data_IF_947001373637
#
_entry.id   IF_947001373637
#
_cell.length_a   1.000
_cell.length_b   1.000
_cell.length_c   1.000
_cell.angle_alpha   90.00
_cell.angle_beta   90.00
_cell.angle_gamma   90.00
#
_symmetry.space_group_name_H-M   'P 1'
#
loop_
_entity.id
_entity.type
_entity.pdbx_description
1 polymer ?
#
# COMPACT_ATOMS: atom_id res chain seq x y z
N UNK A 1 -11.75 15.78 -31.98
CA UNK A 1 -11.02 15.63 -31.02
C UNK A 1 -9.55 14.60 -31.10
N UNK A 2 -8.12 14.92 -31.48
CA UNK A 2 -7.40 14.47 -31.92
C UNK A 2 -6.72 13.76 -30.79
N UNK A 3 -5.94 12.30 -30.76
CA UNK A 3 -5.75 11.97 -29.76
C UNK A 3 -4.59 12.84 -29.03
N UNK A 4 -3.53 13.48 -29.91
CA UNK A 4 -2.60 14.65 -29.81
C UNK A 4 -2.40 15.30 -28.67
N UNK A 5 -4.05 15.59 -28.15
CA UNK A 5 -4.09 16.70 -26.75
C UNK A 5 -3.84 16.31 -25.57
N UNK A 6 -4.03 14.84 -25.35
CA UNK A 6 -3.70 14.67 -24.16
C UNK A 6 -2.37 14.35 -23.34
N UNK A 7 -1.17 14.95 -24.02
CA UNK A 7 -0.18 15.29 -23.48
C UNK A 7 -0.18 16.46 -22.59
N UNK A 8 -1.06 16.33 -21.08
CA UNK A 8 -0.69 17.53 -20.32
C UNK A 8 0.87 16.95 -19.36
N UNK A 9 1.33 18.42 -19.98
CA UNK A 9 3.22 18.64 -19.69
C UNK A 9 2.24 18.45 -18.15
N UNK A 10 3.40 17.30 -17.55
CA UNK A 10 3.56 17.03 -16.01
C UNK A 10 4.18 18.14 -15.47
N UNK A 11 3.59 19.20 -14.38
CA UNK A 11 4.29 19.94 -14.05
C UNK A 11 4.74 19.43 -12.73
N UNK A 12 5.89 18.87 -12.49
CA UNK A 12 6.52 18.63 -11.84
C UNK A 12 6.00 19.95 -10.30
N UNK A 13 5.49 20.04 -9.22
CA UNK A 13 5.13 21.21 -8.57
C UNK A 13 6.56 21.25 -7.94
N UNK A 14 7.65 22.30 -8.29
CA UNK A 14 8.71 22.13 -7.07
C UNK A 14 8.14 22.09 -5.62
N UNK A 15 8.31 21.27 -5.00
CA UNK A 15 7.90 21.52 -3.31
C UNK A 15 9.30 22.27 -2.60
N UNK A 16 8.88 23.57 -2.50
CA UNK A 16 9.78 24.71 -2.27
C UNK A 16 10.84 24.57 -0.69
N UNK A 17 10.70 23.92 -0.27
CA UNK A 17 11.46 23.48 1.29
C UNK A 17 12.79 22.25 0.93
N UNK A 18 13.93 22.49 2.01
CA UNK A 18 14.84 21.11 1.75
C UNK A 18 13.99 20.10 2.41
N UNK A 19 13.59 19.72 3.56
CA UNK A 19 12.72 19.38 3.91
C UNK A 19 12.10 18.38 3.24
N UNK A 20 11.09 18.77 2.39
CA UNK A 20 10.28 18.03 1.65
C UNK A 20 11.28 17.14 0.64
N UNK A 21 12.40 17.58 0.19
CA UNK A 21 13.07 17.03 -0.79
C UNK A 21 14.04 15.84 -0.09
N UNK A 22 14.16 15.58 1.41
CA UNK A 22 14.75 14.59 2.24
C UNK A 22 13.92 13.73 2.77
N UNK A 23 12.26 14.55 2.83
CA UNK A 23 11.17 13.20 3.09
C UNK A 23 10.74 12.13 2.21
N UNK A 24 11.05 13.27 1.09
CA UNK A 24 10.76 12.30 -0.50
C UNK A 24 11.91 11.25 -0.58
N UNK A 25 12.95 11.74 -0.38
CA UNK A 25 14.29 10.45 -0.13
C UNK A 25 13.88 9.39 0.91
N UNK A 26 13.36 9.45 1.84
CA UNK A 26 12.79 8.78 3.06
C UNK A 26 11.58 7.66 2.57
N UNK A 27 10.72 8.43 1.93
CA UNK A 27 9.56 7.94 0.83
C UNK A 27 10.15 6.40 0.02
N UNK A 28 11.04 7.08 -1.09
CA UNK A 28 11.32 6.00 -1.56
C UNK A 28 12.81 5.25 -0.96
N UNK A 29 13.22 5.60 0.14
CA UNK A 29 13.88 4.48 0.72
C UNK A 29 12.84 2.91 1.26
N UNK A 30 12.21 3.33 1.35
CA UNK A 30 11.22 2.88 1.96
C UNK A 30 11.06 1.52 1.20
N UNK A 31 10.90 1.49 -0.05
CA UNK A 31 10.11 0.67 -1.22
C UNK A 31 11.43 -0.01 -1.83
N UNK A 32 12.42 0.46 -1.78
CA UNK A 32 13.81 0.09 -2.91
C UNK A 32 14.61 -0.64 -1.18
N UNK A 33 14.28 -0.47 0.06
CA UNK A 33 15.17 -1.30 0.90
C UNK A 33 13.88 -2.49 1.36
N UNK A 34 12.70 -2.58 0.80
CA UNK A 34 12.01 -3.91 0.76
C UNK A 34 12.72 -4.52 0.09
N UNK A 35 12.77 -4.55 -1.17
CA UNK A 35 13.38 -5.06 -2.83
C UNK A 35 14.77 -5.84 -2.61
N UNK A 36 15.82 -4.64 -1.73
CA UNK A 36 16.56 -4.92 -1.14
C UNK A 36 16.54 -6.61 -0.28
N UNK A 37 15.94 -6.01 0.78
CA UNK A 37 15.48 -6.95 1.74
C UNK A 37 15.27 -8.43 1.41
N UNK A 38 14.14 -8.77 0.22
CA UNK A 38 13.96 -9.49 -0.40
C UNK A 38 14.79 -10.20 -0.94
N UNK A 39 15.65 -9.57 -1.77
CA UNK A 39 16.55 -10.20 -2.56
C UNK A 39 17.88 -10.48 -2.04
N UNK A 40 17.84 -10.46 -0.32
CA UNK A 40 18.70 -11.06 0.67
C UNK A 40 18.48 -12.05 1.54
N UNK A 41 16.97 -12.34 0.96
CA UNK A 41 16.21 -13.25 1.71
C UNK A 41 15.84 -12.54 3.20
N UNK A 42 15.56 -11.34 3.81
CA UNK A 42 15.30 -11.00 4.72
C UNK A 42 13.44 -10.65 4.35
N UNK A 43 12.84 -11.10 5.62
CA UNK A 43 11.45 -11.02 5.50
C UNK A 43 10.72 -10.14 5.73
N UNK A 44 9.43 -9.81 4.74
CA UNK A 44 8.99 -8.00 4.77
C UNK A 44 7.79 -8.47 4.82
N UNK A 45 7.44 -7.52 5.61
CA UNK A 45 5.99 -7.87 6.42
C UNK A 45 4.86 -6.30 5.63
N UNK A 46 3.96 -6.54 4.79
CA UNK A 46 2.54 -6.01 4.74
C UNK A 46 2.37 -5.36 5.77
N UNK A 47 2.06 -4.25 6.27
CA UNK A 47 1.47 -3.55 7.46
C UNK A 47 1.11 -1.84 6.78
N UNK A 48 -0.26 -1.82 8.04
CA UNK A 48 -0.69 -0.36 7.82
C UNK A 48 -0.77 0.43 8.69
N UNK A 49 -0.77 1.51 8.13
CA UNK A 49 0.03 2.92 8.89
C UNK A 49 -0.60 3.10 10.47
N UNK A 50 -0.23 3.43 10.75
CA UNK A 50 -0.72 3.37 12.73
C UNK A 50 -0.92 2.26 13.24
N UNK A 51 -0.72 1.27 12.81
CA UNK A 51 -0.47 -0.06 13.35
C UNK A 51 0.58 -0.05 14.79
N UNK A 52 0.29 -0.95 15.66
CA UNK A 52 1.46 -0.72 16.79
C UNK A 52 2.44 -2.18 16.30
N UNK A 53 3.03 -2.80 15.20
CA UNK A 53 3.72 -3.52 14.83
C UNK A 53 4.73 -3.15 14.32
N UNK A 54 5.17 -1.75 14.39
CA UNK A 54 6.38 -1.98 13.55
C UNK A 54 7.70 -1.81 14.40
N UNK A 55 7.53 -0.94 15.22
CA UNK A 55 8.77 -1.71 16.18
C UNK A 55 8.88 -3.33 16.59
N UNK A 56 7.93 -4.24 16.91
CA UNK A 56 8.33 -5.24 17.09
C UNK A 56 8.68 -5.85 15.71
N UNK A 57 7.93 -5.64 14.40
CA UNK A 57 8.42 -6.68 13.38
C UNK A 57 10.18 -6.18 13.18
N UNK A 58 10.37 -4.54 13.68
CA UNK A 58 11.72 -4.32 13.38
C UNK A 58 12.69 -5.23 14.04
N UNK A 59 12.45 -5.41 15.33
CA UNK A 59 13.00 -6.14 16.45
C UNK A 59 12.88 -7.55 16.04
N UNK A 60 12.12 -8.07 15.28
CA UNK A 60 12.62 -9.82 14.92
C UNK A 60 13.21 -9.59 13.57
N UNK A 61 13.64 -8.80 12.62
CA UNK A 61 14.36 -8.34 11.57
C UNK A 61 13.60 -8.32 10.58
N UNK A 62 12.40 -8.24 10.43
CA UNK A 62 11.40 -7.73 9.26
C UNK A 62 10.94 -6.64 8.99
N UNK A 63 11.35 -6.43 7.35
CA UNK A 63 11.45 -5.42 6.70
C UNK A 63 9.46 -4.56 6.95
N UNK A 64 8.93 -3.89 8.11
CA UNK A 64 7.84 -3.32 7.80
C UNK A 64 7.45 -2.41 6.14
N UNK A 65 6.48 -2.85 5.57
CA UNK A 65 6.31 -1.99 4.37
C UNK A 65 4.70 -1.38 4.40
N UNK A 66 4.43 -0.18 4.26
CA UNK A 66 3.18 0.63 4.65
C UNK A 66 2.47 0.49 3.21
N UNK A 67 1.32 -0.47 2.98
CA UNK A 67 0.87 -0.91 2.39
C UNK A 67 -0.52 1.02 1.71
N UNK A 68 -0.74 1.48 2.81
CA UNK A 68 -2.06 2.98 2.70
C UNK A 68 -1.14 3.79 2.11
N UNK A 69 0.44 3.81 2.38
CA UNK A 69 1.52 4.78 1.60
C UNK A 69 1.61 4.50 0.63
N UNK A 70 1.70 3.47 0.31
CA UNK A 70 2.26 3.07 -1.55
C UNK A 70 0.46 3.93 -2.18
N UNK A 71 -0.38 3.31 -2.09
CA UNK A 71 -1.79 3.95 -2.14
C UNK A 71 -1.57 5.45 -2.55
N UNK A 72 -0.97 5.90 -0.85
CA UNK A 72 -0.92 7.33 -1.27
C UNK A 72 0.13 8.03 -2.52
N UNK A 73 1.34 7.22 -2.34
CA UNK A 73 2.17 7.30 -3.19
C UNK A 73 1.33 7.43 -5.01
N UNK A 74 0.54 6.01 -5.31
CA UNK A 74 0.16 5.88 -6.49
C UNK A 74 -0.99 7.20 -6.67
N UNK A 75 -1.32 8.05 -5.94
CA UNK A 75 -2.39 9.19 -5.65
C UNK A 75 -1.75 9.90 -6.21
N UNK A 76 -0.43 10.64 -5.60
CA UNK A 76 0.23 11.39 -5.53
C UNK A 76 1.15 11.83 -6.98
N UNK A 77 1.94 10.17 -7.46
CA UNK A 77 1.90 10.14 -8.57
C UNK A 77 1.09 10.41 -10.24
N UNK A 78 -0.14 10.34 -9.63
CA UNK A 78 -1.41 10.19 -10.82
C UNK A 78 -0.73 8.68 -11.64
N UNK A 79 -0.34 7.89 -10.67
CA UNK A 79 -0.41 6.56 -11.42
C UNK A 79 -1.43 5.41 -11.02
N UNK A 80 -2.71 5.89 -10.38
CA UNK A 80 -3.34 4.69 -9.44
C UNK A 80 -4.57 4.67 -10.46
N UNK A 81 -4.71 5.46 -11.77
CA UNK A 81 -6.31 4.80 -12.09
C UNK A 81 -6.12 3.51 -13.04
N UNK A 82 -5.05 3.37 -13.36
CA UNK A 82 -4.83 1.79 -13.58
C UNK A 82 -5.45 0.78 -13.10
N UNK A 83 -4.57 0.88 -11.66
CA UNK A 83 -5.29 -0.22 -10.31
C UNK A 83 -6.88 0.31 -9.90
N UNK A 84 -7.45 1.33 -9.90
CA UNK A 84 -8.43 1.46 -9.87
C UNK A 84 -9.28 0.69 -11.07
N UNK A 85 -9.10 0.89 -11.63
CA UNK A 85 -9.63 0.29 -12.93
C UNK A 85 -9.98 -1.03 -12.90
N UNK A 86 -9.00 -1.65 -12.55
CA UNK A 86 -8.31 -3.33 -12.34
C UNK A 86 -9.35 -3.29 -11.11
N UNK A 87 -9.60 -2.96 -10.02
CA UNK A 87 -10.31 -3.03 -8.80
C UNK A 87 -11.50 -3.08 -9.31
N UNK A 88 -12.26 -2.43 -10.16
CA UNK A 88 -13.54 -2.34 -11.01
C UNK A 88 -13.77 -3.09 -11.36
N UNK A 89 -12.96 -4.12 -12.25
CA UNK A 89 -12.87 -5.17 -13.19
C UNK A 89 -12.93 -6.53 -12.39
N UNK A 90 -12.86 -6.57 -11.04
CA UNK A 90 -12.63 -7.88 -10.41
C UNK A 90 -13.79 -7.27 -9.45
N UNK A 91 -14.67 -6.44 -9.83
CA UNK A 91 -15.97 -6.30 -8.89
C UNK A 91 -15.74 -5.83 -7.67
N UNK A 92 -15.15 -5.15 -7.34
CA UNK A 92 -14.77 -4.02 -6.32
C UNK A 92 -15.57 -2.72 -6.49
N UNK A 93 -16.58 -2.70 -5.08
CA UNK A 93 -17.59 -1.46 -5.65
C UNK A 93 -16.78 -0.20 -5.46
N UNK A 94 -16.93 0.95 -6.71
CA UNK A 94 -16.68 2.02 -6.76
C UNK A 94 -17.01 3.30 -5.55
N UNK A 95 -17.48 2.78 -4.47
CA UNK A 95 -17.91 3.46 -3.33
C UNK A 95 -16.83 2.69 -2.04
N UNK A 96 -15.72 1.97 -2.60
CA UNK A 96 -14.91 1.12 -1.22
C UNK A 96 -13.70 2.98 -1.24
N UNK A 97 -13.09 2.84 -0.41
CA UNK A 97 -11.84 3.24 -0.12
C UNK A 97 -11.30 3.59 -1.56
N UNK A 98 -10.97 4.48 -1.55
CA UNK A 98 -9.96 4.53 -3.06
C UNK A 98 -8.10 4.02 -2.66
N UNK A 99 -8.27 4.04 -1.31
CA UNK A 99 -6.88 3.32 -1.00
C UNK A 99 -6.73 1.58 -1.11
N UNK A 100 -7.92 1.18 -0.41
CA UNK A 100 -8.15 -0.15 -0.63
C UNK A 100 -8.35 -0.66 -2.20
N UNK A 101 -8.89 -0.02 -2.66
CA UNK A 101 -9.01 -0.21 -4.08
C UNK A 101 -7.67 -0.08 -5.09
N UNK A 102 -6.90 0.64 -4.99
CA UNK A 102 -5.55 1.10 -5.22
C UNK A 102 -4.84 -0.29 -5.21
N UNK A 103 -4.54 -0.65 -3.87
CA UNK A 103 -3.83 -1.94 -2.94
C UNK A 103 -4.34 -3.20 -4.05
N UNK A 104 -6.01 -3.23 -3.50
CA UNK A 104 -6.41 -4.37 -4.60
C UNK A 104 -6.23 -4.19 -5.61
N UNK A 105 -5.84 -3.55 -6.65
CA UNK A 105 -5.76 -3.90 -8.28
C UNK A 105 -4.17 -3.83 -8.46
N UNK A 106 -3.35 -3.26 -7.42
CA UNK A 106 -2.20 -3.37 -7.58
C UNK A 106 -1.83 -5.16 -7.09
N UNK A 107 -2.21 -5.29 -6.37
CA UNK A 107 -2.21 -7.24 -5.77
C UNK A 107 -2.74 -7.89 -6.97
N UNK A 108 -4.02 -7.23 -6.97
CA UNK A 108 -4.49 -8.45 -8.46
C UNK A 108 -3.71 -8.77 -9.89
N UNK A 109 -3.34 -7.32 -10.17
CA UNK A 109 -2.78 -7.16 -11.65
C UNK A 109 -1.37 -7.92 -11.52
N UNK A 110 -0.52 -7.69 -10.01
CA UNK A 110 0.47 -8.32 -9.81
C UNK A 110 0.18 -9.78 -9.97
N UNK A 111 -0.52 -10.48 -9.31
CA UNK A 111 -0.96 -11.97 -9.46
C UNK A 111 -1.13 -12.23 -11.01
N UNK A 112 -2.17 -11.47 -11.51
CA UNK A 112 -1.74 -11.84 -13.10
C UNK A 112 -1.09 -11.99 -13.86
N UNK A 113 0.08 -11.02 -14.05
CA UNK A 113 1.19 -10.52 -14.44
C UNK A 113 2.43 -11.71 -14.21
N UNK A 114 2.55 -12.44 -12.70
CA UNK A 114 3.68 -12.77 -12.30
C UNK A 114 4.67 -12.23 -12.12
N UNK A 115 4.03 -10.46 -11.79
CA UNK A 115 5.51 -9.52 -12.13
C UNK A 115 4.78 -8.42 -10.98
N UNK A 116 5.05 -6.77 -10.53
CA UNK A 116 5.36 -5.85 -10.66
C UNK A 116 4.72 -5.39 -11.99
N UNK A 117 3.74 -4.50 -12.02
CA UNK A 117 3.00 -3.80 -13.58
C UNK A 117 4.22 -2.60 -13.00
N UNK A 118 4.96 -2.57 -14.54
CA UNK A 118 5.75 -1.47 -14.88
C UNK A 118 5.18 -0.02 -14.62
N UNK A 119 4.09 0.67 -14.82
CA UNK A 119 3.54 2.01 -14.23
C UNK A 119 3.72 1.97 -12.85
N UNK A 120 4.08 0.83 -11.73
CA UNK A 120 4.27 0.90 -10.35
C UNK A 120 5.05 2.35 -10.02
N UNK A 121 4.84 2.83 -9.42
CA UNK A 121 5.96 3.72 -8.87
C UNK A 121 6.87 3.52 -7.73
N UNK A 122 7.89 3.84 -8.04
CA UNK A 122 9.32 3.55 -7.17
C UNK A 122 9.38 2.47 -7.22
N UNK A 123 9.39 1.29 -7.80
CA UNK A 123 9.30 0.36 -8.14
C UNK A 123 8.01 -0.92 -8.16
N UNK A 124 7.41 -0.27 -7.65
CA UNK A 124 6.05 -1.02 -6.62
C UNK A 124 6.74 -1.48 -5.29
N UNK A 125 5.67 -2.26 -4.74
CA UNK A 125 5.96 -3.28 -3.76
C UNK A 125 6.28 -4.73 -4.03
N UNK A 126 7.52 -5.37 -2.85
CA UNK A 126 7.14 -6.69 -3.23
C UNK A 126 6.45 -7.44 -2.63
N UNK A 127 6.35 -9.38 -3.04
CA UNK A 127 5.71 -9.90 -2.34
C UNK A 127 5.74 -9.91 -0.95
N UNK A 128 5.05 -9.96 0.01
CA UNK A 128 5.16 -9.68 1.38
C UNK A 128 5.25 -11.23 2.00
N UNK A 129 6.12 -11.73 2.88
CA UNK A 129 6.03 -12.69 3.66
C UNK A 129 5.32 -13.25 4.63
N UNK A 130 4.53 -12.09 4.84
CA UNK A 130 3.23 -12.14 5.95
C UNK A 130 2.19 -10.54 5.57
N UNK A 131 0.84 -10.50 6.01
CA UNK A 131 0.70 -9.44 6.52
C UNK A 131 -0.06 -9.22 8.12
N UNK A 132 0.31 -7.62 8.30
CA UNK A 132 -0.53 -7.36 10.04
C UNK A 132 -1.34 -6.38 9.99
N UNK A 133 -2.40 -7.11 10.24
CA UNK A 133 -3.91 -5.69 10.03
C UNK A 133 -4.11 -5.63 11.98
N UNK A 134 -5.15 -4.36 11.69
CA UNK A 134 -5.88 -4.40 12.91
C UNK A 134 -6.95 -3.96 12.64
N UNK A 135 -8.11 -4.33 13.74
CA UNK A 135 -9.63 -3.96 13.47
C UNK A 135 -9.44 -2.46 14.04
N UNK A 136 -8.29 -2.19 14.23
CA UNK A 136 -8.53 -0.25 14.73
C UNK A 136 -9.05 0.68 13.17
N UNK A 137 -9.57 1.47 13.42
CA UNK A 137 -9.75 2.91 12.55
C UNK A 137 -11.15 2.09 11.39
N UNK A 138 -10.87 1.19 10.52
CA UNK A 138 -11.68 1.22 9.92
C UNK A 138 -11.83 -0.04 9.64
N UNK A 139 -12.80 -0.73 8.83
CA UNK A 139 -13.62 -1.95 8.43
C UNK A 139 -12.92 -2.22 7.22
N UNK A 140 -12.34 -1.38 5.85
CA UNK A 140 -11.77 -1.56 4.58
C UNK A 140 -10.54 -2.26 4.83
N UNK A 141 -9.53 -1.64 5.71
CA UNK A 141 -8.55 -2.05 6.07
C UNK A 141 -8.28 -3.76 6.30
N UNK A 142 -9.13 -4.16 7.18
CA UNK A 142 -8.75 -5.43 7.54
C UNK A 142 -9.32 -6.51 6.32
N UNK A 143 -10.05 -6.02 5.98
CA UNK A 143 -10.97 -6.44 4.49
C UNK A 143 -10.04 -6.80 3.45
N UNK A 144 -9.58 -5.88 3.15
CA UNK A 144 -8.49 -5.57 1.98
C UNK A 144 -7.43 -6.48 2.26
N UNK A 145 -6.56 -6.68 3.64
CA UNK A 145 -5.96 -7.79 3.56
C UNK A 145 -6.14 -8.99 3.27
N UNK A 146 -7.46 -9.02 3.93
CA UNK A 146 -7.46 -10.45 3.92
C UNK A 146 -8.23 -10.81 2.71
N UNK A 147 -7.92 -9.84 1.46
CA UNK A 147 -8.44 -10.29 -0.31
C UNK A 147 -7.11 -10.36 -1.06
N UNK A 148 -6.04 -9.80 -0.26
CA UNK A 148 -4.95 -9.77 -0.83
C UNK A 148 -3.95 -11.10 -0.66
N UNK A 149 -4.13 -11.27 0.71
CA UNK A 149 -3.92 -12.85 1.12
C UNK A 149 -4.39 -13.78 0.29
N UNK A 150 -5.45 -13.44 -0.52
CA UNK A 150 -6.09 -14.59 -0.93
C UNK A 150 -5.49 -14.61 -2.81
N UNK A 151 -5.34 -13.39 -3.08
CA UNK A 151 -4.14 -13.22 -4.20
C UNK A 151 -2.70 -13.50 -3.87
N UNK A 152 -2.40 -13.67 -3.12
CA UNK A 152 -0.85 -13.44 -3.07
C UNK A 152 -0.59 -14.89 -2.29
N UNK A 153 -1.05 -15.65 -1.75
CA UNK A 153 -1.02 -16.83 -0.93
C UNK A 153 0.16 -16.70 0.22
N UNK A 154 -0.52 -15.66 1.36
CA UNK A 154 0.34 -15.15 1.96
C UNK A 154 -0.10 -15.07 3.28
N UNK A 155 0.46 -15.17 4.21
CA UNK A 155 -0.46 -15.42 6.12
C UNK A 155 -0.50 -13.85 6.38
N UNK A 156 -2.23 -13.80 6.79
CA UNK A 156 -2.80 -12.54 7.25
C UNK A 156 -3.16 -13.13 8.62
N UNK A 157 -2.42 -12.07 9.56
CA UNK A 157 -2.59 -12.28 11.27
C UNK A 157 -3.13 -10.45 11.49
N UNK A 158 -4.27 -10.64 12.29
CA UNK A 158 -4.92 -9.80 12.94
C UNK A 158 -5.34 -9.37 14.12
N UNK A 159 -4.65 -8.52 15.26
CA UNK A 159 -4.75 -7.81 16.14
C UNK A 159 -6.15 -7.49 16.14
N UNK A 160 -7.11 -7.68 16.99
CA UNK A 160 -8.39 -7.10 17.40
C UNK A 160 -8.15 -5.81 18.66
N UNK A 161 -8.71 -4.77 18.06
CA UNK A 161 -8.81 -3.86 19.06
C UNK A 161 -9.79 -3.50 20.14
N UNK A 162 -10.13 -3.53 21.10
CA UNK A 162 -10.83 -3.76 21.69
C UNK A 162 -11.84 -2.44 22.57
N UNK A 163 -12.54 -1.78 21.51
CA UNK A 163 -13.30 -0.65 22.16
C UNK A 163 -13.03 -0.48 23.22
N UNK A 164 -12.66 0.36 24.06
CA UNK A 164 -13.40 1.09 25.64
C UNK A 164 -14.86 0.37 25.70
N UNK A 165 -15.74 0.47 26.38
CA UNK A 165 -16.83 0.29 26.58
C UNK A 165 -17.31 1.54 27.01
N UNK A 166 -18.45 2.42 26.20
CA UNK A 166 -19.53 3.38 26.39
C UNK A 166 -19.05 3.81 27.92
N UNK A 167 -18.70 4.62 27.96
CA UNK A 167 -18.42 5.28 29.09
C UNK A 167 -19.55 6.11 29.01
N UNK A 168 -20.72 4.75 29.70
CA UNK A 168 -22.08 5.77 30.79
C UNK A 168 -21.58 6.23 31.97
N UNK A 169 -22.52 7.83 31.53
CA UNK A 169 -22.17 8.97 32.18
C UNK A 169 -21.80 8.92 33.73
N UNK A 170 -20.63 9.12 33.66
CA UNK A 170 -20.44 9.79 35.03
C UNK A 170 -21.02 11.11 35.63
#
# INVERSE_FOLDING_TARGET
MTMEQAQQVKTTAVKGTDTAREIRGLVKNIYKSAHEAKARGQKVAYFMVASQYDEIVRAMDVVPLPTENYAGLCAAKRDMDLFLLKADADGYSQVLCSYARIGLGFDSMRKELGRIPDNSPDGGMPVPDMMLGSSAVCDPRFKWYQATSRYLDVPTFGIDVVAPPPQDDL
#
